data_IF_557558892052
#
_entry.id   IF_557558892052
#
_cell.length_a   1.000
_cell.length_b   1.000
_cell.length_c   1.000
_cell.angle_alpha   90.00
_cell.angle_beta   90.00
_cell.angle_gamma   90.00
#
_symmetry.space_group_name_H-M   'P 1'
#
loop_
_entity.id
_entity.type
_entity.pdbx_description
1 polymer ?
#
# COMPACT_ATOMS: atom_id res chain seq x y z
N UNK A 1 -7.00 -10.45 3.92
CA UNK A 1 -5.43 -10.46 3.34
C UNK A 1 -5.80 -9.67 1.93
N UNK A 2 -4.76 -8.20 1.90
CA UNK A 2 -5.11 -7.92 0.20
C UNK A 2 -3.91 -8.43 -0.61
N UNK A 3 -4.01 -8.98 -1.90
CA UNK A 3 -3.10 -9.41 -2.29
C UNK A 3 -3.10 -8.36 -4.05
N UNK A 4 -2.04 -8.77 -4.23
CA UNK A 4 -1.78 -7.99 -5.54
C UNK A 4 -1.69 -8.58 -6.69
N UNK A 5 -2.46 -8.43 -8.16
CA UNK A 5 -2.42 -9.01 -9.90
C UNK A 5 -2.46 -7.82 -10.43
N UNK A 6 -1.52 -8.29 -11.61
CA UNK A 6 -1.27 -7.54 -12.60
C UNK A 6 -3.00 -7.71 -13.78
N UNK A 7 -2.99 -6.37 -13.97
CA UNK A 7 -3.53 -6.09 -15.08
C UNK A 7 -4.13 -6.57 -15.93
N UNK A 8 -2.88 -7.33 -16.52
CA UNK A 8 -3.06 -8.17 -17.85
C UNK A 8 -3.13 -9.47 -17.70
N UNK A 9 -3.62 -10.17 -16.63
CA UNK A 9 -4.15 -11.28 -15.90
C UNK A 9 -3.15 -12.06 -15.64
N UNK A 10 -1.78 -11.84 -15.36
CA UNK A 10 -0.92 -13.20 -14.85
C UNK A 10 -2.01 -13.61 -13.59
N UNK A 11 -1.57 -14.59 -13.24
CA UNK A 11 -2.18 -15.45 -12.12
C UNK A 11 -1.57 -15.54 -10.71
N UNK A 12 -0.34 -14.94 -11.15
CA UNK A 12 0.47 -14.35 -9.52
C UNK A 12 -0.02 -13.62 -8.32
N UNK A 13 0.11 -14.05 -7.24
CA UNK A 13 -1.10 -13.26 -6.00
C UNK A 13 0.28 -13.37 -4.94
N UNK A 14 0.35 -11.40 -5.42
CA UNK A 14 1.63 -11.51 -4.61
C UNK A 14 1.39 -10.71 -3.37
N UNK A 15 2.34 -10.40 -2.43
CA UNK A 15 2.27 -9.24 -1.32
C UNK A 15 2.64 -8.03 -1.48
N UNK A 16 2.04 -7.24 -0.94
CA UNK A 16 2.75 -5.35 -0.93
C UNK A 16 4.35 -5.54 -0.71
N UNK A 17 4.78 -6.49 -0.24
CA UNK A 17 6.26 -6.65 -0.27
C UNK A 17 6.94 -6.57 -2.19
N UNK A 18 6.38 -8.01 -2.15
CA UNK A 18 6.88 -8.14 -3.53
C UNK A 18 6.35 -7.27 -4.26
N UNK A 19 5.28 -6.41 -4.41
CA UNK A 19 5.15 -5.52 -6.05
C UNK A 19 6.03 -4.04 -5.73
N UNK A 20 6.16 -3.54 -4.10
CA UNK A 20 7.02 -3.03 -4.08
C UNK A 20 8.76 -2.74 -4.80
N UNK A 21 9.20 -4.07 -4.80
CA UNK A 21 10.62 -4.58 -5.00
C UNK A 21 10.66 -5.22 -6.90
N UNK A 22 9.40 -5.26 -7.13
CA UNK A 22 9.33 -5.98 -8.27
C UNK A 22 9.49 -5.05 -9.22
N UNK A 23 8.35 -3.85 -8.74
CA UNK A 23 7.80 -2.58 -10.00
C UNK A 23 6.82 -2.70 -11.04
N UNK A 24 7.28 -3.41 -11.69
CA UNK A 24 6.40 -4.01 -13.23
C UNK A 24 6.11 -5.18 -13.37
N UNK A 25 4.63 -5.66 -13.55
CA UNK A 25 4.32 -6.81 -13.22
C UNK A 25 5.01 -7.88 -14.65
N UNK A 26 5.05 -9.08 -14.65
CA UNK A 26 6.25 -10.03 -15.46
C UNK A 26 5.48 -9.87 -17.15
N UNK A 27 4.22 -9.95 -17.09
CA UNK A 27 3.21 -9.46 -18.33
C UNK A 27 3.29 -8.14 -18.61
N UNK A 28 4.43 -7.15 -18.34
CA UNK A 28 4.32 -5.77 -18.17
C UNK A 28 2.76 -5.07 -17.88
N UNK A 29 2.04 -5.88 -17.17
CA UNK A 29 0.95 -4.86 -16.45
C UNK A 29 1.32 -3.91 -15.64
N UNK A 30 0.55 -3.45 -14.72
CA UNK A 30 0.66 -3.26 -13.25
C UNK A 30 0.15 -3.81 -12.36
N UNK A 31 0.33 -3.88 -10.96
CA UNK A 31 -0.59 -4.83 -10.08
C UNK A 31 -1.22 -3.44 -9.45
N UNK A 32 -2.51 -4.14 -9.14
CA UNK A 32 -3.62 -3.50 -8.23
C UNK A 32 -4.19 -4.60 -6.86
N UNK A 33 -4.23 -3.82 -5.89
CA UNK A 33 -5.25 -5.03 -5.48
C UNK A 33 -6.04 -5.92 -5.89
N UNK A 34 -6.95 -6.60 -5.14
CA UNK A 34 -7.59 -7.52 -5.49
C UNK A 34 -9.11 -7.21 -4.29
N UNK A 35 -8.88 -6.04 -3.68
CA UNK A 35 -10.06 -5.15 -3.38
C UNK A 35 -9.08 -4.21 -2.63
N UNK A 36 -9.72 -3.16 -2.60
CA UNK A 36 -9.58 -1.67 -1.45
C UNK A 36 -10.74 -1.31 -0.01
N UNK A 37 -10.37 -2.38 0.71
CA UNK A 37 -11.80 -2.56 1.89
C UNK A 37 -11.30 -1.42 2.46
N UNK A 38 -12.54 -0.68 2.60
CA UNK A 38 -12.58 1.23 3.02
C UNK A 38 -13.05 1.07 4.42
N UNK A 39 -13.54 -0.58 4.67
CA UNK A 39 -13.66 -0.64 5.94
C UNK A 39 -12.38 0.36 7.36
N UNK A 40 -11.53 0.27 6.45
CA UNK A 40 -10.29 0.51 7.06
C UNK A 40 -9.77 2.21 7.34
N UNK A 41 -10.37 2.99 5.87
CA UNK A 41 -10.97 4.29 6.35
C UNK A 41 -11.49 4.93 7.33
N UNK A 42 -12.36 4.14 8.23
CA UNK A 42 -12.78 5.16 8.89
C UNK A 42 -11.74 4.94 10.64
N UNK A 43 -10.36 4.32 10.38
CA UNK A 43 -9.60 5.16 11.27
C UNK A 43 -8.63 6.25 10.54
N UNK A 44 -9.07 6.74 9.28
CA UNK A 44 -8.80 8.39 9.05
C UNK A 44 -9.46 9.44 9.65
N UNK A 45 -10.20 8.67 10.60
CA UNK A 45 -10.87 9.45 11.59
C UNK A 45 -10.02 10.63 12.67
N UNK A 46 -8.55 11.11 12.06
CA UNK A 46 -7.50 11.42 13.23
C UNK A 46 -7.36 12.68 12.66
N UNK A 47 -7.74 13.85 13.03
CA UNK A 47 -7.85 15.20 12.65
C UNK A 47 -5.86 14.97 13.62
N UNK A 48 -5.78 16.34 12.86
CA UNK A 48 -4.12 17.35 13.19
C UNK A 48 -2.92 16.48 12.90
N UNK A 49 -3.24 15.27 12.42
CA UNK A 49 -2.00 14.60 11.62
C UNK A 49 -1.43 15.15 10.51
N UNK A 50 0.41 15.08 11.42
CA UNK A 50 1.35 15.44 10.47
C UNK A 50 1.13 15.09 8.90
N UNK A 51 1.87 16.14 7.93
CA UNK A 51 1.75 14.81 6.50
C UNK A 51 2.06 13.76 6.61
N UNK A 52 3.41 12.95 6.97
CA UNK A 52 4.23 12.17 7.03
C UNK A 52 3.15 10.77 8.08
N UNK A 53 2.52 11.66 8.95
CA UNK A 53 1.93 10.59 9.92
C UNK A 53 0.29 10.29 9.02
N UNK A 54 0.25 10.62 8.22
CA UNK A 54 -1.27 11.16 7.49
C UNK A 54 -1.13 9.74 6.33
N UNK A 55 0.09 10.14 5.58
CA UNK A 55 0.67 9.14 4.22
C UNK A 55 0.99 7.58 4.94
N UNK A 56 1.43 7.54 6.02
CA UNK A 56 1.50 6.06 6.90
C UNK A 56 0.35 5.25 7.07
N UNK A 57 -0.74 6.00 7.52
CA UNK A 57 -2.29 6.13 8.12
C UNK A 57 -3.08 5.23 6.76
N UNK A 58 -2.96 6.20 6.03
CA UNK A 58 -3.13 5.56 4.70
C UNK A 58 -2.90 3.93 4.43
N UNK A 59 -1.43 3.98 4.13
CA UNK A 59 -0.89 2.48 3.42
C UNK A 59 -1.27 1.70 4.72
N UNK A 60 -1.47 1.84 5.64
CA UNK A 60 -1.90 0.93 7.13
C UNK A 60 -3.52 0.63 6.82
N UNK A 61 -4.42 1.39 6.34
CA UNK A 61 -5.09 1.11 6.24
C UNK A 61 -5.58 0.14 4.92
N UNK A 62 -4.97 0.79 3.76
CA UNK A 62 -4.81 0.10 2.51
C UNK A 62 -4.60 -1.27 2.67
N UNK A 63 -3.48 -1.70 3.21
CA UNK A 63 -2.93 -2.98 3.60
C UNK A 63 -1.90 -3.11 4.93
N UNK A 64 -2.53 -3.54 6.26
CA UNK A 64 -1.43 -3.41 7.41
C UNK A 64 -0.58 -3.79 7.24
N UNK A 65 -0.08 -4.98 6.12
CA UNK A 65 1.56 -5.60 5.98
C UNK A 65 2.01 -4.26 5.56
N UNK A 66 1.97 -2.94 5.47
CA UNK A 66 2.81 -2.15 4.94
C UNK A 66 3.31 -1.73 6.09
N UNK A 67 2.53 -1.85 7.26
CA UNK A 67 3.06 -0.85 8.07
C UNK A 67 4.43 -0.94 8.47
N UNK A 68 5.37 -2.12 8.40
CA UNK A 68 6.51 -2.60 8.84
C UNK A 68 7.26 -2.10 7.82
N UNK A 69 7.17 -1.63 6.40
CA UNK A 69 7.71 -0.63 5.81
C UNK A 69 7.57 1.03 5.65
N UNK A 70 6.21 1.29 6.41
CA UNK A 70 6.27 2.97 6.20
C UNK A 70 6.49 3.29 7.52
N UNK A 71 6.59 2.72 8.79
CA UNK A 71 6.68 3.23 10.23
C UNK A 71 8.15 4.00 10.09
N UNK A 72 9.15 2.74 9.88
CA UNK A 72 10.95 3.18 10.17
C UNK A 72 11.39 4.10 9.16
N UNK A 73 10.52 4.61 8.17
CA UNK A 73 10.71 5.27 6.69
C UNK A 73 10.32 6.79 7.19
N UNK A 74 11.60 7.75 7.30
CA UNK A 74 11.38 8.91 7.05
C UNK A 74 11.07 9.12 5.58
N UNK A 75 10.00 9.45 5.10
CA UNK A 75 9.43 9.50 3.81
C UNK A 75 9.19 10.50 3.74
N UNK A 76 9.58 11.80 4.41
CA UNK A 76 9.16 13.29 3.97
C UNK A 76 10.38 14.02 4.44
N UNK A 77 11.61 14.25 3.65
CA UNK A 77 12.66 14.89 4.84
C UNK A 77 12.11 16.76 4.80
N UNK A 78 10.86 17.41 4.69
CA UNK A 78 10.40 18.14 5.00
C UNK A 78 10.95 19.33 3.17
N UNK A 79 10.47 20.29 3.24
CA UNK A 79 11.02 21.37 2.33
C UNK A 79 11.83 22.36 2.68
#
# INVERSE_FOLDING_TARGET
MITYHSTRGSKSTLSFQDIVLSGVAEDKGLYLPNGTTLENLSNLTQEDLSYEDFVKTVFIALDNNSASYVDELSIYPGF
#
